data_IF_508468293105
#
_entry.id   IF_508468293105
#
_cell.length_a   1.000
_cell.length_b   1.000
_cell.length_c   1.000
_cell.angle_alpha   90.00
_cell.angle_beta   90.00
_cell.angle_gamma   90.00
#
_symmetry.space_group_name_H-M   'P 1'
#
loop_
_entity.id
_entity.type
_entity.pdbx_description
1 polymer ?
#
# COMPACT_ATOMS: atom_id res chain seq x y z
N UNK A 1 25.33 -26.57 29.47
CA UNK A 1 23.47 -27.27 29.60
C UNK A 1 23.52 -25.74 30.37
N UNK A 2 23.46 -24.68 29.70
CA UNK A 2 22.72 -23.08 30.71
C UNK A 2 21.44 -23.45 30.41
N UNK A 3 20.51 -23.43 31.70
CA UNK A 3 18.96 -23.16 31.53
C UNK A 3 18.63 -21.81 31.16
N UNK A 4 17.66 -22.01 30.74
CA UNK A 4 16.75 -20.49 29.92
C UNK A 4 16.44 -19.79 31.42
N UNK A 5 16.31 -18.71 31.35
CA UNK A 5 15.98 -17.77 32.91
C UNK A 5 14.71 -17.88 32.38
N UNK A 6 13.99 -18.08 34.00
CA UNK A 6 12.50 -17.71 33.36
C UNK A 6 11.92 -16.09 33.54
N UNK A 7 12.10 -15.44 32.72
CA UNK A 7 11.76 -14.37 32.70
C UNK A 7 10.19 -14.38 33.71
N UNK A 8 10.33 -13.74 35.32
CA UNK A 8 9.20 -13.39 36.14
C UNK A 8 8.05 -12.23 35.51
N UNK A 9 7.05 -12.14 35.46
CA UNK A 9 6.36 -11.34 34.53
C UNK A 9 6.59 -10.38 35.90
N UNK A 10 6.87 -9.00 34.73
CA UNK A 10 7.06 -8.07 35.62
C UNK A 10 5.99 -7.06 36.88
N UNK A 11 4.49 -7.65 35.99
CA UNK A 11 2.85 -7.24 36.21
C UNK A 11 2.79 -8.67 36.78
N UNK A 12 1.83 -7.92 38.04
CA UNK A 12 1.15 -9.35 38.81
C UNK A 12 0.01 -9.33 38.50
N UNK A 13 -0.19 -10.76 38.57
CA UNK A 13 -1.55 -11.31 37.71
C UNK A 13 -2.80 -10.71 38.38
N UNK A 14 -2.62 -9.95 39.53
CA UNK A 14 -4.41 -9.46 39.75
C UNK A 14 -4.18 -8.04 38.97
N UNK A 15 -3.29 -7.39 38.76
CA UNK A 15 -2.96 -6.29 37.46
C UNK A 15 -3.29 -6.43 36.02
N UNK A 16 -2.75 -7.85 35.65
CA UNK A 16 -3.47 -8.32 34.62
C UNK A 16 -4.90 -8.73 34.33
N UNK A 17 -5.31 -8.86 35.33
CA UNK A 17 -6.99 -9.65 34.88
C UNK A 17 -7.04 -8.44 35.35
N UNK A 18 -7.33 -6.95 35.49
CA UNK A 18 -7.61 -5.96 35.68
C UNK A 18 -8.20 -5.50 34.38
N UNK A 19 -6.65 -5.44 33.62
CA UNK A 19 -6.67 -4.87 32.27
C UNK A 19 -7.45 -5.52 31.52
N UNK A 20 -7.60 -7.25 32.12
CA UNK A 20 -8.49 -7.65 30.87
C UNK A 20 -9.62 -7.69 30.77
N UNK A 21 -10.44 -7.69 32.20
CA UNK A 21 -12.17 -7.37 31.98
C UNK A 21 -12.03 -5.52 32.16
N UNK A 22 -10.95 -5.30 32.18
CA UNK A 22 -10.89 -3.69 31.74
C UNK A 22 -11.20 -3.36 29.89
N UNK A 23 -10.72 -4.52 29.28
CA UNK A 23 -10.24 -4.48 27.82
C UNK A 23 -11.37 -5.37 27.23
N UNK A 24 -12.11 -6.07 27.97
CA UNK A 24 -13.02 -7.35 27.17
C UNK A 24 -14.16 -6.87 25.92
N UNK A 25 -14.64 -5.51 26.88
CA UNK A 25 -15.71 -5.17 25.96
C UNK A 25 -15.09 -4.27 24.05
N UNK A 26 -13.85 -4.38 24.40
CA UNK A 26 -13.23 -3.30 23.46
C UNK A 26 -12.59 -4.75 22.65
N UNK A 27 -11.58 -5.58 23.63
CA UNK A 27 -11.52 -6.98 22.53
C UNK A 27 -12.53 -7.55 21.40
N UNK A 28 -13.63 -7.55 22.02
CA UNK A 28 -14.55 -7.83 21.47
C UNK A 28 -15.25 -7.00 19.90
N UNK A 29 -15.16 -5.67 20.45
CA UNK A 29 -15.32 -4.91 19.29
C UNK A 29 -14.44 -5.10 18.35
N UNK A 30 -13.50 -5.00 18.43
CA UNK A 30 -11.76 -5.19 17.52
C UNK A 30 -11.86 -6.41 17.12
N UNK A 31 -12.19 -7.57 17.54
CA UNK A 31 -12.37 -8.50 17.40
C UNK A 31 -13.69 -9.04 16.35
N UNK A 32 -14.22 -8.16 16.09
CA UNK A 32 -16.16 -8.27 15.35
C UNK A 32 -15.72 -7.43 14.36
N UNK A 33 -15.46 -5.96 14.67
CA UNK A 33 -15.50 -4.94 13.84
C UNK A 33 -14.03 -5.22 12.61
N UNK A 34 -12.74 -5.34 13.01
CA UNK A 34 -11.73 -5.30 12.68
C UNK A 34 -11.15 -6.84 13.29
N UNK A 35 -11.51 -8.35 12.16
CA UNK A 35 -11.53 -9.51 12.22
C UNK A 35 -9.52 -9.80 12.03
N UNK A 36 -9.03 -8.71 11.41
CA UNK A 36 -7.74 -8.58 10.80
C UNK A 36 -7.19 -8.98 9.34
N UNK A 37 -6.66 -9.96 9.01
CA UNK A 37 -6.55 -9.79 7.37
C UNK A 37 -7.88 -10.27 7.17
N UNK A 38 -8.13 -9.77 5.76
CA UNK A 38 -9.21 -10.05 5.04
C UNK A 38 -9.14 -10.84 3.74
N UNK A 39 -9.10 -11.88 3.16
CA UNK A 39 -9.05 -12.41 1.64
C UNK A 39 -9.87 -11.34 1.03
N UNK A 40 -8.88 -9.88 1.11
CA UNK A 40 -9.80 -8.89 -0.03
C UNK A 40 -8.09 -8.34 -0.34
N UNK A 41 -7.98 -7.65 -2.21
CA UNK A 41 -6.54 -7.06 -2.63
C UNK A 41 -6.34 -5.88 -1.39
N UNK A 42 -5.33 -5.88 -0.96
CA UNK A 42 -4.46 -4.91 -0.14
C UNK A 42 -4.05 -3.83 -0.91
N UNK A 43 -4.10 -3.27 -0.79
CA UNK A 43 -3.21 -1.89 -1.69
C UNK A 43 -1.78 -1.52 -1.35
N UNK A 44 -0.35 -1.80 -1.75
CA UNK A 44 0.55 -2.45 -1.84
C UNK A 44 0.96 -0.92 -1.73
N UNK A 45 0.47 0.65 -1.82
CA UNK A 45 1.00 1.78 -1.88
C UNK A 45 -0.24 2.58 -1.42
N UNK A 46 -0.02 3.80 -0.69
CA UNK A 46 -1.36 4.91 -0.75
C UNK A 46 -0.77 5.70 -0.65
N UNK A 47 -1.80 6.75 -1.76
CA UNK A 47 -0.71 8.40 -2.31
C UNK A 47 -1.77 9.09 -1.56
N UNK A 48 -1.63 10.35 -0.90
CA UNK A 48 -1.84 11.74 -0.58
C UNK A 48 -2.23 12.42 -1.26
N UNK A 49 -2.66 13.33 -1.78
CA UNK A 49 -2.74 14.64 -3.17
C UNK A 49 -3.53 15.60 -2.69
N UNK A 50 -3.29 16.98 -2.93
CA UNK A 50 -4.29 17.76 -2.27
C UNK A 50 -5.15 18.04 -2.82
N UNK A 51 -6.37 18.15 -1.88
CA UNK A 51 -7.85 17.87 -3.04
C UNK A 51 -8.04 18.87 -4.26
N UNK A 52 -7.79 19.82 -4.21
CA UNK A 52 -8.00 20.69 -5.51
C UNK A 52 -6.50 20.38 -6.15
N UNK A 53 -5.72 19.57 -6.33
CA UNK A 53 -5.07 19.12 -7.46
C UNK A 53 -5.16 17.75 -8.49
N UNK A 54 -6.35 17.21 -7.90
CA UNK A 54 -7.03 16.17 -8.76
C UNK A 54 -7.84 16.65 -9.41
N UNK A 55 -7.71 15.93 -10.95
CA UNK A 55 -8.57 16.26 -11.93
C UNK A 55 -9.04 14.94 -12.73
N UNK A 56 -9.71 14.49 -13.37
CA UNK A 56 -9.84 13.57 -14.44
C UNK A 56 -8.84 13.18 -15.32
N UNK A 57 -8.26 13.87 -15.63
CA UNK A 57 -6.70 13.00 -16.32
C UNK A 57 -5.76 12.58 -14.61
N UNK A 58 -5.74 12.55 -14.09
CA UNK A 58 -4.48 12.89 -13.11
C UNK A 58 -4.22 11.26 -13.07
N UNK A 59 -5.04 10.76 -12.99
CA UNK A 59 -4.88 8.75 -13.30
C UNK A 59 -3.77 8.16 -14.23
N UNK A 60 -4.27 8.93 -15.58
CA UNK A 60 -4.23 8.68 -16.77
C UNK A 60 -2.10 9.27 -16.83
N UNK A 61 -2.11 10.65 -16.23
CA UNK A 61 -0.97 11.28 -16.21
C UNK A 61 -0.14 10.39 -15.40
N UNK A 62 -0.19 10.18 -14.48
CA UNK A 62 0.19 9.25 -13.22
C UNK A 62 0.99 8.15 -13.70
N UNK A 63 -0.17 7.00 -14.52
CA UNK A 63 0.23 6.03 -15.51
C UNK A 63 1.79 6.04 -16.60
N UNK A 64 0.95 7.28 -17.38
CA UNK A 64 2.01 7.86 -18.15
C UNK A 64 3.93 8.64 -17.31
N UNK A 65 3.68 8.51 -16.11
CA UNK A 65 4.78 9.21 -15.32
C UNK A 65 5.56 8.04 -14.71
N UNK A 66 5.03 7.14 -14.11
CA UNK A 66 5.37 5.91 -13.75
C UNK A 66 5.97 4.61 -14.36
N UNK A 67 5.40 4.58 -16.01
CA UNK A 67 5.98 4.01 -16.85
C UNK A 67 6.64 4.62 -17.61
N UNK A 68 6.98 6.11 -17.56
CA UNK A 68 8.31 6.99 -18.12
C UNK A 68 9.82 6.88 -16.86
N UNK A 69 9.25 6.68 -15.99
CA UNK A 69 10.00 6.90 -14.97
C UNK A 69 11.17 5.07 -14.67
N UNK A 70 9.98 4.40 -15.01
CA UNK A 70 10.78 3.04 -15.27
C UNK A 70 11.75 2.52 -16.50
N UNK A 71 11.29 3.43 -17.71
CA UNK A 71 12.28 3.14 -18.87
C UNK A 71 13.08 3.87 -18.36
N UNK A 72 13.14 5.69 -17.69
CA UNK A 72 14.21 6.01 -17.96
C UNK A 72 15.52 5.62 -16.93
N UNK A 73 15.01 4.45 -16.12
CA UNK A 73 16.02 3.52 -15.48
C UNK A 73 16.53 2.46 -15.75
N UNK A 74 15.85 2.39 -17.22
CA UNK A 74 16.74 0.92 -17.79
C UNK A 74 15.32 -0.21 -18.23
N UNK A 75 14.17 0.01 -17.82
CA UNK A 75 13.49 -0.97 -17.95
C UNK A 75 12.79 -2.00 -16.66
N UNK A 76 11.79 -2.07 -16.61
CA UNK A 76 11.41 -2.83 -15.71
C UNK A 76 11.97 -4.21 -15.25
N UNK A 77 12.26 -5.15 -16.26
CA UNK A 77 12.72 -6.45 -16.54
C UNK A 77 14.10 -6.31 -16.07
N UNK A 78 15.29 -5.26 -15.72
CA UNK A 78 16.48 -5.05 -15.66
C UNK A 78 16.19 -4.92 -13.55
N UNK A 79 14.82 -4.17 -13.30
CA UNK A 79 15.06 -3.81 -12.18
C UNK A 79 14.43 -5.27 -11.37
N UNK A 80 13.65 -5.88 -12.26
CA UNK A 80 13.10 -6.89 -11.82
C UNK A 80 14.37 -8.20 -11.69
N UNK A 81 15.08 -7.98 -12.13
CA UNK A 81 16.42 -9.13 -12.04
C UNK A 81 17.14 -8.86 -11.09
N UNK A 82 17.06 -7.50 -10.62
CA UNK A 82 18.33 -6.73 -9.50
C UNK A 82 17.28 -7.38 -8.39
N UNK A 83 16.14 -6.91 -8.36
CA UNK A 83 15.38 -7.06 -7.08
C UNK A 83 15.33 -8.67 -6.44
N UNK A 84 14.94 -9.23 -7.68
CA UNK A 84 15.40 -11.27 -7.33
C UNK A 84 16.63 -11.42 -7.26
N UNK A 85 17.85 -11.06 -7.31
CA UNK A 85 19.18 -11.63 -6.80
C UNK A 85 19.02 -10.94 -5.50
N UNK A 86 18.53 -9.92 -5.56
CA UNK A 86 18.99 -9.34 -4.24
C UNK A 86 18.20 -9.88 -2.85
N UNK A 87 16.71 -9.61 -3.25
CA UNK A 87 16.29 -10.63 -1.81
C UNK A 87 16.67 -12.31 -1.83
N UNK A 88 17.16 -12.71 -3.00
CA UNK A 88 17.84 -13.72 -2.45
C UNK A 88 18.97 -14.12 -1.35
N UNK A 89 19.84 -12.58 -1.34
CA UNK A 89 21.10 -12.60 -0.91
C UNK A 89 20.78 -12.53 0.50
N UNK A 90 19.40 -12.06 0.86
CA UNK A 90 18.55 -11.98 2.37
C UNK A 90 17.82 -13.45 2.79
N UNK A 91 17.72 -14.69 1.78
CA UNK A 91 16.64 -15.14 2.40
C UNK A 91 17.88 -16.67 3.12
N UNK A 92 17.97 -16.78 4.30
CA UNK A 92 18.03 -17.74 5.24
C UNK A 92 18.08 -19.28 4.71
N UNK A 93 19.22 -19.77 3.74
CA UNK A 93 19.07 -21.63 3.30
C UNK A 93 19.58 -21.59 2.15
N UNK A 94 19.89 -22.86 1.81
CA UNK A 94 19.72 -23.50 0.75
C UNK A 94 18.60 -23.69 -0.26
N UNK A 95 18.06 -22.95 -1.30
CA UNK A 95 16.83 -23.15 -1.87
C UNK A 95 17.23 -23.95 -2.59
N UNK A 96 16.48 -24.41 -4.05
CA UNK A 96 17.16 -25.28 -5.05
C UNK A 96 17.93 -24.05 -5.97
N UNK A 97 18.77 -24.59 -6.29
CA UNK A 97 19.74 -23.48 -7.16
C UNK A 97 19.33 -23.48 -8.27
N UNK A 98 18.64 -22.22 -8.54
CA UNK A 98 18.28 -21.70 -10.00
C UNK A 98 19.39 -21.13 -10.44
N UNK A 99 19.18 -21.39 -12.21
CA UNK A 99 20.04 -21.16 -13.08
C UNK A 99 19.67 -19.58 -13.42
N UNK A 100 20.83 -19.34 -13.98
CA UNK A 100 20.59 -17.81 -14.92
C UNK A 100 19.20 -18.03 -15.61
N UNK A 101 18.78 -18.67 -15.93
CA UNK A 101 17.25 -18.88 -16.97
C UNK A 101 16.32 -18.65 -15.88
N UNK A 102 16.37 -19.26 -15.14
CA UNK A 102 15.27 -19.32 -14.04
C UNK A 102 15.38 -17.80 -13.47
N UNK A 103 15.96 -17.12 -12.94
CA UNK A 103 16.31 -15.65 -12.98
C UNK A 103 15.76 -14.82 -14.03
N UNK A 104 15.85 -14.73 -15.27
CA UNK A 104 15.64 -14.13 -16.30
C UNK A 104 14.11 -14.29 -16.81
N UNK A 105 13.51 -15.73 -16.42
CA UNK A 105 12.26 -16.04 -16.72
C UNK A 105 11.16 -15.66 -15.71
N UNK A 106 11.84 -15.25 -14.18
CA UNK A 106 10.96 -15.06 -13.32
C UNK A 106 10.77 -13.28 -13.75
N UNK A 107 11.95 -12.93 -13.88
CA UNK A 107 11.95 -11.20 -14.31
C UNK A 107 10.89 -10.61 -15.03
N UNK A 108 11.43 -11.45 -16.20
CA UNK A 108 10.11 -11.36 -17.33
C UNK A 108 8.80 -11.51 -16.81
N UNK A 109 8.20 -12.72 -16.18
CA UNK A 109 7.01 -12.47 -15.66
C UNK A 109 6.40 -11.48 -14.66
N UNK A 110 7.39 -10.83 -13.79
CA UNK A 110 7.23 -9.55 -12.52
C UNK A 110 7.66 -8.69 -13.71
N UNK A 111 8.19 -8.79 -14.48
CA UNK A 111 7.91 -7.38 -14.60
C UNK A 111 6.95 -6.99 -15.75
N UNK A 112 6.36 -8.00 -16.81
CA UNK A 112 4.83 -7.47 -17.33
C UNK A 112 4.00 -7.54 -16.76
N UNK A 113 4.01 -8.13 -15.41
CA UNK A 113 2.91 -8.18 -14.07
C UNK A 113 2.69 -6.33 -13.93
N UNK A 114 4.41 -5.72 -13.06
CA UNK A 114 4.42 -4.61 -13.04
C UNK A 114 4.36 -3.48 -14.02
N UNK A 115 4.48 -4.02 -15.00
CA UNK A 115 4.39 -3.18 -16.12
C UNK A 115 2.78 -2.85 -16.33
N UNK A 116 1.92 -3.89 -16.64
CA UNK A 116 0.76 -3.81 -16.27
C UNK A 116 -0.35 -3.29 -15.22
N UNK A 117 0.36 -3.38 -14.24
CA UNK A 117 0.02 -2.21 -12.68
C UNK A 117 0.17 -0.85 -13.20
N UNK A 118 1.02 -0.88 -13.67
CA UNK A 118 1.40 1.08 -13.67
C UNK A 118 0.51 1.13 -14.93
N UNK A 119 0.32 0.38 -15.84
CA UNK A 119 -0.19 1.17 -17.12
C UNK A 119 -2.02 1.14 -16.82
N UNK A 120 -2.61 0.19 -16.23
CA UNK A 120 -4.15 0.09 -15.71
C UNK A 120 -4.43 0.63 -14.29
N UNK A 121 -3.52 0.55 -13.64
CA UNK A 121 -3.51 0.87 -11.72
C UNK A 121 -2.71 1.61 -11.29
N UNK A 122 -2.07 2.49 -11.74
CA UNK A 122 -0.58 3.31 -11.28
C UNK A 122 -1.13 3.45 -9.72
N UNK A 123 -2.35 3.92 -9.45
CA UNK A 123 -2.22 4.04 -7.94
C UNK A 123 -3.32 3.19 -7.31
N UNK A 124 -3.01 2.42 -6.33
CA UNK A 124 -4.18 1.65 -5.48
C UNK A 124 -4.49 2.14 -4.65
N UNK A 125 -4.54 3.13 -3.63
CA UNK A 125 -5.40 3.92 -2.55
C UNK A 125 -5.00 5.25 -2.78
N UNK A 126 -6.16 6.28 -3.26
CA UNK A 126 -5.77 7.59 -3.36
C UNK A 126 -6.46 8.29 -2.25
N UNK A 127 -5.79 8.77 -1.53
CA UNK A 127 -6.23 9.49 -0.47
C UNK A 127 -6.29 11.01 -0.93
N UNK A 128 -7.60 12.21 -1.07
CA UNK A 128 -7.99 12.97 -1.39
C UNK A 128 -7.45 13.90 0.39
N UNK A 129 -6.54 14.67 0.38
CA UNK A 129 -6.27 15.80 1.68
C UNK A 129 -6.56 17.17 1.40
N UNK A 130 -6.61 17.57 2.88
CA UNK A 130 -7.23 19.07 2.83
C UNK A 130 -6.33 19.83 3.63
N UNK A 131 -4.80 19.11 3.87
CA UNK A 131 -3.94 19.64 4.68
C UNK A 131 -3.05 20.28 4.09
N UNK A 132 -1.73 19.24 3.70
CA UNK A 132 -0.70 19.28 3.34
C UNK A 132 -0.37 19.57 1.59
N UNK A 133 -0.15 20.63 1.54
CA UNK A 133 -0.25 21.40 -0.04
C UNK A 133 -1.50 21.66 -0.10
N UNK A 134 -3.06 21.48 0.32
CA UNK A 134 -3.97 22.09 0.20
C UNK A 134 -3.92 23.45 0.58
N UNK A 135 -3.54 24.14 1.28
CA UNK A 135 -3.23 25.25 2.23
C UNK A 135 -3.97 26.15 2.41
N UNK A 136 -3.63 27.13 3.56
CA UNK A 136 -4.64 27.80 4.56
C UNK A 136 -5.96 28.74 3.10
N UNK A 137 -7.34 28.08 2.95
CA UNK A 137 -8.07 28.96 2.34
C UNK A 137 -9.67 29.36 3.30
N UNK A 138 -9.99 30.07 2.57
CA UNK A 138 -11.32 30.66 3.52
C UNK A 138 -12.37 29.29 3.41
N UNK A 139 -13.35 29.16 4.32
CA UNK A 139 -14.19 28.13 4.95
C UNK A 139 -15.13 28.11 3.07
N UNK A 140 -15.73 28.69 2.40
CA UNK A 140 -15.85 29.00 1.36
C UNK A 140 -15.63 28.13 0.02
N UNK A 141 -14.17 28.07 0.00
CA UNK A 141 -13.39 27.90 -1.00
C UNK A 141 -13.29 26.57 -0.53
N UNK A 142 -12.67 26.25 0.76
CA UNK A 142 -12.32 24.57 1.01
C UNK A 142 -13.96 23.83 1.02
N UNK A 143 -15.22 24.23 1.52
CA UNK A 143 -16.40 23.36 1.22
C UNK A 143 -16.87 23.78 -0.59
N UNK A 144 -16.02 24.48 -1.22
CA UNK A 144 -16.34 24.45 -2.94
C UNK A 144 -15.50 23.16 -3.01
N UNK A 145 -14.05 23.01 -2.68
CA UNK A 145 -13.20 21.94 -3.13
C UNK A 145 -13.46 20.60 -2.56
N UNK A 146 -14.30 20.41 -1.26
CA UNK A 146 -14.67 19.09 -1.03
C UNK A 146 -16.13 18.88 -1.88
N UNK A 147 -16.52 19.45 -2.56
CA UNK A 147 -18.20 19.17 -3.35
C UNK A 147 -17.48 19.46 -4.80
N UNK A 148 -15.97 19.74 -4.94
CA UNK A 148 -15.67 19.35 -6.74
C UNK A 148 -14.71 17.76 -6.36
N UNK A 149 -14.29 17.50 -5.35
CA UNK A 149 -13.59 16.58 -5.17
C UNK A 149 -14.20 15.46 -4.92
N UNK A 150 -15.32 15.43 -4.72
CA UNK A 150 -16.21 14.36 -4.61
C UNK A 150 -16.99 14.30 -5.79
N UNK A 151 -17.31 15.73 -6.83
CA UNK A 151 -17.77 15.17 -8.22
C UNK A 151 -16.90 14.62 -9.00
N UNK A 152 -15.54 14.80 -9.26
CA UNK A 152 -14.46 14.02 -9.84
C UNK A 152 -14.51 12.61 -9.72
N UNK A 153 -14.28 12.28 -8.07
CA UNK A 153 -14.28 11.08 -7.80
C UNK A 153 -15.71 10.31 -8.07
N UNK A 154 -16.39 10.75 -8.77
CA UNK A 154 -18.34 10.24 -8.83
C UNK A 154 -17.83 9.77 -9.94
N UNK A 155 -17.76 10.68 -11.10
CA UNK A 155 -17.63 10.81 -12.73
C UNK A 155 -16.01 9.71 -12.73
N UNK A 156 -15.17 9.68 -11.88
CA UNK A 156 -14.53 8.41 -11.77
C UNK A 156 -14.72 6.85 -12.08
N UNK A 157 -15.59 6.93 -11.06
CA UNK A 157 -16.33 5.73 -10.25
C UNK A 157 -17.11 5.25 -11.40
N UNK A 158 -18.20 6.22 -12.57
CA UNK A 158 -19.61 6.09 -13.26
C UNK A 158 -17.96 5.68 -14.30
N UNK A 159 -17.29 6.23 -15.14
CA UNK A 159 -16.29 5.88 -16.03
C UNK A 159 -15.49 4.36 -15.56
N UNK A 160 -15.39 3.78 -14.45
CA UNK A 160 -14.61 2.93 -14.07
C UNK A 160 -12.87 2.93 -14.43
N UNK A 161 -13.08 3.92 -14.11
CA UNK A 161 -11.50 5.06 -14.11
C UNK A 161 -10.84 5.29 -12.59
N UNK A 162 -11.68 5.14 -11.58
CA UNK A 162 -10.82 5.22 -10.53
C UNK A 162 -10.25 4.32 -9.49
N UNK A 163 -9.39 4.69 -8.75
CA UNK A 163 -8.40 3.47 -7.89
C UNK A 163 -9.16 2.69 -7.40
N UNK A 164 -8.41 1.23 -7.44
CA UNK A 164 -8.89 0.32 -7.30
C UNK A 164 -8.56 0.02 -5.38
N UNK A 165 -10.44 0.51 -4.41
CA UNK A 165 -9.96 0.28 -2.98
C UNK A 165 -9.95 -1.21 -2.62
#
# INVERSE_FOLDING_TARGET
MSTPGSHEPVIGSEVMSGVERTLEATDRLLRTSYPGERDVRQAVHTVYVPAHSWSDDSLAQWSQSAVAAVEEHGGMRQLAEAVIRDQRHESFGPGPSQTAADVAEEAEALAAAVEHKLSTEPIEDLRLDFEDGFGELPDADEDRWAVEAARVISRALQRGDAPRG
#
